data_IF_518550413388
#
_entry.id   IF_518550413388
#
_cell.length_a   1.000
_cell.length_b   1.000
_cell.length_c   1.000
_cell.angle_alpha   90.00
_cell.angle_beta   90.00
_cell.angle_gamma   90.00
#
_symmetry.space_group_name_H-M   'P 1'
#
loop_
_entity.id
_entity.type
_entity.pdbx_description
1 polymer ?
#
# COMPACT_ATOMS: atom_id res chain seq x y z
N UNK A 1 -5.25 12.58 6.72
CA UNK A 1 -3.95 12.40 6.61
C UNK A 1 -2.83 12.48 7.95
N UNK A 2 -3.39 12.57 9.38
CA UNK A 2 -2.77 12.57 10.31
C UNK A 2 -2.29 11.39 10.90
N UNK A 3 -2.57 9.85 10.03
CA UNK A 3 -2.65 8.62 10.67
C UNK A 3 -1.30 7.97 10.25
N UNK A 4 -1.07 8.47 8.97
CA UNK A 4 0.16 7.98 8.33
C UNK A 4 1.54 8.25 9.33
N UNK A 5 1.60 9.72 10.12
CA UNK A 5 2.52 10.00 10.50
C UNK A 5 2.73 9.43 12.03
N UNK A 6 1.88 8.10 12.34
CA UNK A 6 2.04 7.18 13.63
C UNK A 6 3.00 6.15 13.63
N UNK A 7 3.46 5.47 12.73
CA UNK A 7 4.71 4.78 12.66
C UNK A 7 5.74 4.84 11.65
N UNK A 8 6.82 3.92 11.81
CA UNK A 8 7.38 3.60 10.55
C UNK A 8 6.86 2.72 9.80
N UNK A 9 6.91 2.79 8.83
CA UNK A 9 6.29 1.86 7.79
C UNK A 9 7.27 1.08 6.90
N UNK A 10 7.54 -0.37 8.15
CA UNK A 10 8.50 -1.84 7.33
C UNK A 10 7.96 -2.40 5.85
N UNK A 11 7.28 -1.93 5.84
CA UNK A 11 6.36 -2.67 4.66
C UNK A 11 6.77 -1.92 3.24
N UNK A 12 7.02 -1.34 3.43
CA UNK A 12 7.44 -0.20 2.11
C UNK A 12 8.82 0.14 2.39
N UNK A 13 9.28 0.35 3.44
CA UNK A 13 10.60 0.98 3.31
C UNK A 13 11.83 0.09 2.70
N UNK A 14 11.77 -1.33 3.32
CA UNK A 14 12.65 -2.29 2.62
C UNK A 14 12.66 -1.84 0.87
N UNK A 15 11.61 -1.57 -0.03
CA UNK A 15 12.01 -0.48 -1.32
C UNK A 15 13.01 0.38 -1.46
N UNK A 16 13.79 1.08 -0.74
CA UNK A 16 14.70 2.03 -0.07
C UNK A 16 16.16 1.22 -0.03
N UNK A 17 16.15 0.03 0.15
CA UNK A 17 17.68 -0.42 0.14
C UNK A 17 18.16 -1.05 -1.45
N UNK A 18 19.39 -0.61 -1.61
CA UNK A 18 19.89 -0.88 -2.87
C UNK A 18 19.52 -2.46 -3.33
N UNK A 19 19.19 -3.22 -2.31
CA UNK A 19 19.42 -5.15 -2.26
C UNK A 19 18.16 -4.61 -3.00
N UNK A 20 17.32 -4.28 -2.75
CA UNK A 20 15.65 -4.30 -3.43
C UNK A 20 15.72 -4.08 -4.92
N UNK A 21 16.54 -3.03 -5.55
CA UNK A 21 16.65 -2.58 -6.32
C UNK A 21 17.39 -4.28 -7.50
N UNK A 22 18.51 -4.54 -6.50
CA UNK A 22 19.20 -5.86 -7.74
C UNK A 22 18.31 -7.24 -7.89
N UNK A 23 17.12 -7.01 -7.12
CA UNK A 23 16.42 -8.23 -7.32
C UNK A 23 15.30 -8.10 -7.99
N UNK A 24 15.04 -7.02 -8.70
CA UNK A 24 14.29 -6.88 -9.93
C UNK A 24 15.47 -7.01 -11.23
N UNK A 25 16.84 -6.75 -11.10
CA UNK A 25 17.66 -7.53 -12.21
C UNK A 25 17.76 -8.78 -12.24
N UNK A 26 18.19 -9.56 -11.03
CA UNK A 26 18.13 -11.00 -10.61
C UNK A 26 16.81 -11.63 -11.21
N UNK A 27 15.53 -11.13 -10.86
CA UNK A 27 14.27 -11.62 -11.60
C UNK A 27 14.32 -11.51 -12.91
N UNK A 28 14.67 -10.31 -13.34
CA UNK A 28 14.29 -10.47 -15.14
C UNK A 28 15.25 -11.47 -15.41
N UNK A 29 16.80 -11.75 -15.04
CA UNK A 29 17.69 -12.47 -15.48
C UNK A 29 17.18 -14.08 -15.39
N UNK A 30 17.15 -14.39 -13.97
CA UNK A 30 16.24 -15.83 -13.70
C UNK A 30 15.22 -16.01 -14.50
N UNK A 31 14.11 -14.91 -14.33
CA UNK A 31 12.95 -15.54 -15.45
C UNK A 31 13.49 -16.30 -17.24
N UNK A 32 14.46 -15.30 -17.85
CA UNK A 32 15.20 -15.61 -19.10
C UNK A 32 15.71 -16.88 -18.98
N UNK A 33 16.51 -17.11 -17.79
CA UNK A 33 17.24 -18.36 -17.98
C UNK A 33 16.25 -19.46 -18.01
N UNK A 34 15.27 -19.09 -16.80
CA UNK A 34 13.88 -20.52 -16.82
C UNK A 34 12.87 -20.83 -18.24
N UNK A 35 13.03 -19.34 -19.03
CA UNK A 35 12.22 -19.30 -20.21
C UNK A 35 12.84 -20.07 -21.74
N UNK A 36 14.47 -19.24 -21.04
CA UNK A 36 15.10 -20.34 -22.34
C UNK A 36 15.68 -21.80 -22.57
N UNK A 37 15.29 -21.95 -21.05
CA UNK A 37 15.66 -23.84 -20.91
C UNK A 37 14.89 -24.55 -21.62
N UNK A 38 13.45 -24.04 -22.11
CA UNK A 38 12.42 -24.60 -22.95
C UNK A 38 12.50 -24.55 -24.28
N UNK A 39 12.78 -26.24 -24.52
CA UNK A 39 13.28 -26.07 -26.00
C UNK A 39 11.63 -25.85 -26.98
N UNK A 40 12.33 -25.28 -28.01
CA UNK A 40 11.42 -24.70 -28.85
C UNK A 40 11.08 -23.66 -29.09
N UNK A 41 11.16 -22.65 -27.89
CA UNK A 41 10.87 -21.28 -27.51
C UNK A 41 12.05 -20.64 -28.31
N UNK A 42 11.54 -19.80 -29.27
CA UNK A 42 12.56 -18.47 -30.06
C UNK A 42 13.13 -17.56 -29.20
N UNK A 43 14.13 -17.13 -29.41
CA UNK A 43 14.01 -15.72 -28.82
C UNK A 43 13.02 -14.67 -28.62
N UNK A 44 12.58 -14.56 -29.87
CA UNK A 44 11.61 -13.34 -29.86
C UNK A 44 10.49 -13.84 -28.71
N UNK A 45 10.41 -14.73 -28.45
CA UNK A 45 8.73 -15.53 -27.78
C UNK A 45 9.39 -15.23 -26.34
N UNK A 46 10.84 -15.66 -26.00
CA UNK A 46 11.31 -15.56 -24.62
C UNK A 46 11.14 -14.38 -23.86
N UNK A 47 11.78 -13.26 -25.17
CA UNK A 47 11.79 -12.03 -24.65
C UNK A 47 10.24 -11.60 -23.67
N UNK A 48 9.38 -11.97 -24.92
CA UNK A 48 8.20 -11.33 -24.47
C UNK A 48 7.21 -11.88 -23.67
N UNK A 49 7.82 -13.53 -23.04
CA UNK A 49 7.47 -14.06 -22.09
C UNK A 49 7.55 -13.03 -20.53
N UNK A 50 9.11 -12.97 -20.40
CA UNK A 50 9.91 -12.41 -19.20
C UNK A 50 9.23 -10.82 -19.18
N UNK A 51 9.07 -10.41 -20.21
CA UNK A 51 8.82 -8.88 -20.41
C UNK A 51 7.40 -8.77 -19.78
N UNK A 52 6.56 -9.63 -20.40
CA UNK A 52 5.15 -9.66 -19.57
C UNK A 52 5.02 -10.41 -18.25
N UNK A 53 5.38 -11.14 -18.11
CA UNK A 53 5.63 -11.83 -16.57
C UNK A 53 6.13 -11.23 -15.57
N UNK A 54 7.32 -10.16 -15.77
CA UNK A 54 7.77 -9.38 -14.99
C UNK A 54 6.70 -7.90 -14.89
N UNK A 55 6.13 -7.55 -15.89
CA UNK A 55 4.91 -6.18 -15.84
C UNK A 55 4.25 -6.75 -14.77
N UNK A 56 3.32 -7.99 -15.19
CA UNK A 56 2.16 -8.81 -14.31
C UNK A 56 2.53 -9.24 -12.69
N UNK A 57 4.02 -9.68 -12.33
CA UNK A 57 4.28 -9.55 -11.35
C UNK A 57 4.55 -8.21 -10.44
N UNK A 58 5.22 -7.44 -10.89
CA UNK A 58 5.26 -6.06 -10.58
C UNK A 58 4.18 -5.08 -10.45
N UNK A 59 2.99 -5.69 -11.51
CA UNK A 59 1.23 -5.07 -11.17
C UNK A 59 0.66 -5.43 -10.12
N UNK A 60 0.97 -6.86 -9.85
CA UNK A 60 0.37 -7.56 -8.89
C UNK A 60 1.22 -6.77 -7.41
N UNK A 61 2.33 -6.90 -7.16
CA UNK A 61 2.96 -6.35 -6.29
C UNK A 61 2.77 -5.19 -5.53
N UNK A 62 2.80 -4.25 -6.59
CA UNK A 62 2.74 -2.74 -6.24
C UNK A 62 1.98 -2.23 -6.39
N UNK A 63 0.28 -3.15 -7.09
CA UNK A 63 -0.74 -1.97 -7.42
C UNK A 63 -1.88 -2.66 -7.00
N UNK A 64 -1.92 -4.05 -6.51
CA UNK A 64 -2.79 -5.35 -6.94
C UNK A 64 -3.08 -5.54 -5.26
N UNK A 65 -1.65 -5.64 -4.17
CA UNK A 65 -1.62 -6.30 -2.92
C UNK A 65 -1.62 -4.41 -2.02
N UNK A 66 -2.65 -4.44 -1.26
CA UNK A 66 -2.87 -3.38 -0.34
C UNK A 66 -2.59 -3.83 1.26
N UNK A 67 -2.81 -2.90 1.53
CA UNK A 67 -2.48 -2.77 3.32
C UNK A 67 -0.73 -3.68 4.25
N UNK A 68 -1.10 -3.26 5.02
CA UNK A 68 0.46 -3.64 5.95
C UNK A 68 0.65 -5.04 6.51
N UNK A 69 0.84 -5.98 6.44
CA UNK A 69 1.13 -7.37 7.53
C UNK A 69 1.44 -7.39 8.55
N UNK A 70 1.72 -6.09 9.08
CA UNK A 70 1.79 -5.78 10.65
C UNK A 70 0.87 -4.59 11.18
N UNK A 71 0.10 -4.88 12.40
CA UNK A 71 -0.59 -4.14 13.14
C UNK A 71 -0.48 -2.81 13.75
N UNK A 72 0.90 -2.82 13.92
CA UNK A 72 1.77 -1.78 14.34
C UNK A 72 1.25 -0.17 13.53
N UNK A 73 0.78 -0.33 12.84
CA UNK A 73 0.06 0.69 12.23
C UNK A 73 -1.19 1.19 12.08
N UNK A 74 -2.07 0.61 13.08
CA UNK A 74 -3.74 0.69 13.43
C UNK A 74 -4.97 0.93 12.10
N UNK A 75 -4.18 -0.03 11.39
CA UNK A 75 -4.97 0.19 9.79
C UNK A 75 -4.78 1.70 8.95
N UNK A 76 -3.65 2.69 9.20
CA UNK A 76 -3.42 3.36 8.14
C UNK A 76 -3.07 3.26 6.78
N UNK A 77 -3.01 2.42 6.04
CA UNK A 77 -2.53 1.60 5.13
C UNK A 77 -3.34 0.69 4.44
N UNK A 78 -4.72 0.14 5.35
CA UNK A 78 -5.66 -0.69 4.85
C UNK A 78 -5.59 -0.92 3.43
N UNK A 79 -6.14 0.50 3.13
CA UNK A 79 -6.73 1.04 1.75
C UNK A 79 -5.75 1.39 0.51
N UNK A 80 -4.50 1.45 0.81
CA UNK A 80 -3.20 1.69 0.05
C UNK A 80 -2.41 0.67 -0.68
N UNK A 81 -2.12 0.65 -1.44
CA UNK A 81 -1.50 -0.39 -2.44
C UNK A 81 -0.01 -0.14 -1.75
N UNK A 82 0.95 -0.94 -2.25
CA UNK A 82 2.60 -0.99 -1.91
C UNK A 82 3.54 0.39 -2.89
N UNK A 83 2.66 0.65 -3.42
CA UNK A 83 2.90 1.68 -4.52
C UNK A 83 2.79 3.39 -3.78
N UNK A 84 1.44 3.49 -3.32
CA UNK A 84 0.60 4.43 -2.86
C UNK A 84 2.20 4.79 -1.07
N UNK A 85 2.28 3.54 -0.83
CA UNK A 85 2.62 3.67 0.97
C UNK A 85 4.36 3.79 0.94
N UNK A 86 5.26 3.78 -0.59
CA UNK A 86 6.09 4.15 -0.75
C UNK A 86 6.82 5.75 -0.67
N UNK A 87 7.50 5.50 0.26
CA UNK A 87 7.97 6.95 0.84
C UNK A 87 7.21 7.92 0.92
N UNK A 88 5.91 7.46 2.06
CA UNK A 88 4.88 8.29 2.64
C UNK A 88 3.76 8.99 1.53
N UNK A 89 3.75 8.06 -0.01
CA UNK A 89 3.07 8.42 -1.25
C UNK A 89 3.81 9.83 -1.87
N UNK A 90 4.95 10.24 -1.30
CA UNK A 90 6.21 10.91 -1.51
C UNK A 90 6.05 10.87 -3.53
N UNK A 91 6.11 11.41 -4.38
CA UNK A 91 6.29 11.55 -5.97
C UNK A 91 7.69 11.54 -6.18
N UNK A 92 8.23 10.94 -7.30
CA UNK A 92 9.29 11.15 -8.17
C UNK A 92 10.84 11.37 -6.77
N UNK A 93 10.63 10.50 -5.99
CA UNK A 93 11.24 9.90 -5.36
C UNK A 93 12.51 9.03 -5.85
N UNK A 94 13.55 8.66 -5.44
CA UNK A 94 14.76 7.85 -6.08
C UNK A 94 14.04 6.55 -6.15
N UNK A 95 13.50 5.94 -5.66
CA UNK A 95 12.39 4.40 -5.38
C UNK A 95 11.89 4.42 -6.44
N UNK A 96 10.72 5.40 -6.41
CA UNK A 96 9.48 5.27 -7.29
C UNK A 96 10.41 5.69 -8.96
N UNK A 97 11.04 6.30 -9.17
CA UNK A 97 12.04 6.63 -10.40
C UNK A 97 12.81 5.36 -10.75
N UNK A 98 12.98 4.90 -9.57
CA UNK A 98 13.99 3.71 -10.34
C UNK A 98 12.84 2.12 -10.48
N UNK A 99 12.14 2.40 -9.67
CA UNK A 99 11.17 1.31 -9.82
C UNK A 99 10.11 1.52 -11.16
N UNK A 100 10.06 2.52 -12.15
CA UNK A 100 9.49 3.28 -12.83
C UNK A 100 10.86 3.04 -14.26
N UNK A 101 11.42 3.28 -14.13
CA UNK A 101 12.63 2.85 -15.43
C UNK A 101 12.59 1.51 -15.47
N UNK A 102 12.73 0.70 -14.56
CA UNK A 102 13.06 -0.88 -15.19
C UNK A 102 12.20 -1.81 -15.58
N UNK A 103 10.64 -1.29 -15.41
CA UNK A 103 9.89 -2.05 -17.06
C UNK A 103 9.91 -1.61 -18.48
N UNK A 104 10.37 0.20 -18.21
CA UNK A 104 10.45 0.64 -19.49
C UNK A 104 11.93 -0.08 -19.89
N UNK A 105 12.51 0.12 -19.17
CA UNK A 105 14.40 -0.80 -19.76
C UNK A 105 13.79 -2.36 -20.82
N UNK A 106 13.42 -3.05 -19.71
CA UNK A 106 13.03 -4.39 -20.11
C UNK A 106 12.19 -4.35 -21.53
N UNK A 107 10.72 -3.17 -21.43
CA UNK A 107 10.46 -3.53 -22.80
C UNK A 107 11.20 -3.00 -23.71
N UNK A 108 12.19 -1.96 -23.46
CA UNK A 108 13.05 -1.82 -24.19
C UNK A 108 13.87 -2.85 -25.23
N UNK A 109 14.48 -3.33 -24.14
CA UNK A 109 15.41 -4.65 -24.60
C UNK A 109 14.70 -5.96 -25.32
N UNK A 110 13.26 -5.76 -24.62
CA UNK A 110 12.57 -6.96 -25.29
C UNK A 110 12.01 -6.54 -26.55
N UNK A 111 11.58 -5.08 -26.92
CA UNK A 111 11.70 -4.51 -28.35
C UNK A 111 12.92 -4.53 -29.54
N UNK A 112 13.60 -4.35 -28.81
CA UNK A 112 15.31 -4.92 -29.48
C UNK A 112 15.61 -6.48 -29.89
N UNK A 113 15.37 -7.47 -28.76
CA UNK A 113 15.39 -8.28 -29.20
C UNK A 113 14.51 -9.23 -30.26
N UNK A 114 13.04 -8.46 -29.89
CA UNK A 114 11.76 -9.14 -31.10
C UNK A 114 11.97 -8.43 -32.51
N UNK A 115 13.41 -8.00 -32.55
CA UNK A 115 13.40 -7.25 -34.31
C UNK A 115 12.55 -6.29 -34.38
N UNK A 116 11.97 -5.47 -33.41
CA UNK A 116 10.77 -4.10 -33.84
C UNK A 116 9.70 -5.27 -34.09
N UNK A 117 9.35 -6.58 -33.76
CA UNK A 117 8.27 -6.97 -34.70
C UNK A 117 6.85 -6.22 -34.30
N UNK A 118 6.04 -5.46 -35.46
CA UNK A 118 5.21 -4.33 -34.58
C UNK A 118 4.13 -5.05 -33.89
N UNK A 119 3.58 -6.89 -34.59
CA UNK A 119 2.70 -7.48 -33.06
C UNK A 119 2.91 -7.48 -31.70
N UNK A 120 4.13 -7.92 -31.27
CA UNK A 120 4.88 -8.44 -30.00
C UNK A 120 5.43 -6.75 -29.82
N UNK A 121 6.03 -5.90 -30.60
CA UNK A 121 5.66 -4.50 -29.68
C UNK A 121 4.55 -3.47 -29.10
N UNK A 122 2.97 -3.59 -30.22
CA UNK A 122 2.44 -3.43 -29.72
C UNK A 122 1.73 -3.91 -28.47
N UNK A 123 1.77 -5.40 -27.82
CA UNK A 123 1.59 -6.25 -27.49
C UNK A 123 2.24 -5.51 -26.08
N UNK A 124 3.43 -5.49 -26.10
CA UNK A 124 5.11 -5.25 -25.18
C UNK A 124 4.57 -3.83 -24.90
N UNK A 125 3.72 -2.79 -25.63
CA UNK A 125 4.03 -1.31 -25.15
C UNK A 125 2.29 -1.10 -24.34
N UNK A 126 1.57 -2.32 -24.70
CA UNK A 126 0.14 -2.11 -24.44
C UNK A 126 0.54 -1.95 -22.35
N UNK A 127 1.26 -3.28 -22.37
CA UNK A 127 1.29 -4.26 -21.27
C UNK A 127 2.48 -2.69 -20.41
N UNK A 128 3.35 -2.40 -21.31
CA UNK A 128 4.24 -1.10 -20.19
C UNK A 128 3.18 -0.51 -20.10
N UNK A 129 2.29 0.26 -20.53
CA UNK A 129 1.09 1.10 -20.94
C UNK A 129 0.59 1.03 -19.34
N UNK A 130 -0.25 -0.03 -19.33
CA UNK A 130 -1.21 -0.87 -18.34
C UNK A 130 -0.57 -0.81 -16.97
N UNK A 131 0.99 -0.86 -16.87
CA UNK A 131 1.69 -1.05 -15.99
C UNK A 131 2.12 0.61 -15.40
N UNK A 132 2.57 1.22 -16.04
CA UNK A 132 2.83 2.61 -15.64
C UNK A 132 1.57 3.22 -15.38
N UNK A 133 0.37 3.17 -16.01
CA UNK A 133 -0.89 4.26 -15.55
C UNK A 133 -0.92 4.48 -14.45
N UNK A 134 -1.22 3.26 -13.56
CA UNK A 134 -1.05 3.53 -12.14
C UNK A 134 0.05 4.63 -11.32
N UNK A 135 1.22 4.26 -12.03
CA UNK A 135 2.19 5.29 -11.30
C UNK A 135 2.56 6.74 -11.69
N UNK A 136 1.26 7.29 -12.42
CA UNK A 136 1.58 8.70 -13.10
C UNK A 136 1.32 9.03 -12.04
N UNK A 137 1.94 10.55 -11.50
CA UNK A 137 1.40 11.64 -10.13
C UNK A 137 -0.35 12.02 -10.06
N UNK A 138 -0.91 11.83 -11.65
CA UNK A 138 -1.55 12.84 -11.79
C UNK A 138 -3.22 11.57 -11.62
N UNK A 139 -2.78 10.41 -11.38
CA UNK A 139 -4.22 9.03 -10.73
C UNK A 139 -3.38 8.65 -9.24
N UNK A 140 -2.47 9.50 -8.31
CA UNK A 140 -1.98 9.20 -6.63
C UNK A 140 -3.23 9.35 -6.27
N UNK A 141 -4.92 9.69 -6.38
CA UNK A 141 -6.03 9.58 -6.09
C UNK A 141 -7.19 9.50 -6.50
N UNK A 142 -7.41 9.72 -7.88
CA UNK A 142 -8.42 8.75 -9.05
C UNK A 142 -8.21 7.39 -9.09
N UNK A 143 -8.58 6.67 -8.09
CA UNK A 143 -8.80 5.23 -8.03
C UNK A 143 -10.19 4.95 -9.04
N UNK A 144 -10.05 4.40 -10.10
CA UNK A 144 -10.89 3.50 -10.62
C UNK A 144 -11.46 2.77 -9.84
N UNK A 145 -12.51 2.42 -8.75
CA UNK A 145 -12.88 0.97 -8.15
C UNK A 145 -13.54 0.34 -9.43
N UNK A 146 -12.80 -0.20 -10.44
CA UNK A 146 -13.25 -1.61 -10.89
C UNK A 146 -13.76 -2.45 -10.08
N UNK A 147 -15.08 -2.51 -10.38
CA UNK A 147 -15.46 -3.82 -8.94
C UNK A 147 -16.29 -3.32 -8.11
N UNK A 148 -17.71 -3.19 -7.86
CA UNK A 148 -18.67 -2.80 -6.87
C UNK A 148 -17.96 -3.42 -6.07
N UNK A 149 -17.20 -3.62 -4.97
CA UNK A 149 -17.28 -4.68 -3.82
C UNK A 149 -18.62 -4.88 -2.96
N UNK A 150 -19.87 -5.50 -3.69
CA UNK A 150 -21.14 -5.49 -2.97
C UNK A 150 -20.99 -6.62 -1.93
N UNK A 151 -20.18 -6.88 -0.74
CA UNK A 151 -20.93 -7.38 0.45
C UNK A 151 -20.29 -6.62 1.49
N UNK A 152 -20.94 -5.75 2.04
CA UNK A 152 -21.08 -5.47 3.07
C UNK A 152 -22.05 -6.41 4.01
N UNK A 153 -20.77 -6.91 4.72
CA UNK A 153 -21.09 -7.61 5.70
C UNK A 153 -21.60 -6.86 7.25
N UNK A 154 -22.68 -7.19 7.86
CA UNK A 154 -23.16 -6.32 9.21
C UNK A 154 -22.17 -5.88 10.07
N UNK A 155 -22.26 -4.50 10.26
CA UNK A 155 -21.47 -3.78 11.29
C UNK A 155 -20.87 -4.62 12.43
N UNK A 156 -19.76 -4.99 12.58
CA UNK A 156 -19.50 -5.22 14.29
C UNK A 156 -19.66 -4.51 15.36
N UNK A 157 -20.83 -5.05 16.09
CA UNK A 157 -21.52 -3.94 17.41
C UNK A 157 -19.55 -3.38 17.99
N UNK A 158 -19.54 -2.24 18.25
CA UNK A 158 -18.43 -1.81 18.95
C UNK A 158 -18.84 -2.19 20.94
N UNK A 159 -18.35 -3.09 21.50
CA UNK A 159 -18.35 -3.63 22.26
C UNK A 159 -16.82 -3.36 22.95
N UNK A 160 -16.68 -1.91 22.88
CA UNK A 160 -15.83 -1.05 24.13
C UNK A 160 -15.64 0.19 24.23
N UNK A 161 -17.13 -0.20 24.93
CA UNK A 161 -17.46 1.49 26.04
C UNK A 161 -17.40 0.61 27.06
N UNK A 162 -16.82 1.07 28.37
CA UNK A 162 -17.24 0.74 29.78
C UNK A 162 -18.01 1.93 29.93
N UNK A 163 -18.88 0.77 30.90
CA UNK A 163 -19.93 2.08 31.29
C UNK A 163 -19.67 3.20 32.42
N UNK A 164 -19.31 3.95 32.23
CA UNK A 164 -19.47 5.41 33.19
C UNK A 164 -20.15 5.00 34.32
N UNK A 165 -19.16 5.03 36.04
CA UNK A 165 -20.40 4.74 37.00
C UNK A 165 -21.44 6.22 37.23
N UNK A 166 -22.69 5.68 37.51
CA UNK A 166 -23.27 7.06 37.84
C UNK A 166 -23.43 6.83 39.08
N UNK A 167 -22.68 8.20 39.65
CA UNK A 167 -22.64 8.53 41.31
C UNK A 167 -24.48 8.99 41.66
N UNK A 168 -25.18 7.83 42.65
CA UNK A 168 -25.87 8.08 43.13
C UNK A 168 -25.92 9.47 44.10
N UNK A 169 -26.64 10.40 43.97
CA UNK A 169 -26.71 11.58 44.65
C UNK A 169 -28.76 11.27 45.39
N UNK A 170 -28.93 10.44 46.18
CA UNK A 170 -29.93 10.82 47.25
C UNK A 170 -29.36 10.74 48.41
N UNK A 171 -30.42 12.39 49.06
CA UNK A 171 -31.84 11.97 49.60
C UNK A 171 -31.86 13.39 50.44
N UNK A 172 -32.98 14.12 50.47
CA UNK A 172 -33.81 15.33 50.43
C UNK A 172 -33.86 16.03 51.57
N UNK A 173 -34.10 17.50 51.88
CA UNK A 173 -34.45 18.32 51.84
C UNK A 173 -35.27 18.08 53.41
N UNK A 174 -34.58 18.76 54.82
CA UNK A 174 -35.37 19.61 56.12
C UNK A 174 -34.75 19.98 56.53
N UNK A 175 -35.63 21.45 57.26
CA UNK A 175 -35.68 22.90 57.46
C UNK A 175 -35.35 23.28 58.83
N UNK A 176 -34.65 24.50 59.25
CA UNK A 176 -33.73 24.99 60.24
C UNK A 176 -35.26 24.95 62.24
N UNK A 177 -34.96 25.56 62.75
CA UNK A 177 -33.88 26.74 62.76
C UNK A 177 -32.75 27.38 63.95
N UNK A 178 -32.28 28.14 64.47
CA UNK A 178 -31.91 28.96 65.08
C UNK A 178 -31.05 28.86 66.92
N UNK A 179 -30.13 29.35 66.74
CA UNK A 179 -29.60 29.85 68.06
C UNK A 179 -28.64 29.13 69.25
N UNK A 180 -27.82 29.84 68.76
CA UNK A 180 -26.98 29.89 70.32
C UNK A 180 -25.47 29.65 70.32
N UNK A 181 -24.89 30.50 70.79
CA UNK A 181 -23.41 30.57 71.50
C UNK A 181 -22.30 30.65 71.15
N UNK A 182 -21.80 31.67 71.39
CA UNK A 182 -19.92 32.05 71.60
C UNK A 182 -19.07 31.33 72.95
N UNK A 183 -18.47 31.02 72.37
CA UNK A 183 -16.65 31.24 73.31
C UNK A 183 -15.84 30.56 72.79
N UNK A 184 -14.41 30.89 72.88
CA UNK A 184 -13.29 30.53 72.24
C UNK A 184 -12.12 29.97 72.99
N UNK A 185 -11.38 29.21 72.47
CA UNK A 185 -9.60 29.56 72.50
C UNK A 185 -9.21 28.25 73.78
N UNK A 186 -7.94 27.71 73.69
CA UNK A 186 -7.14 26.85 72.64
C UNK A 186 -6.37 26.45 73.66
N UNK A 187 -5.88 24.70 73.12
CA UNK A 187 -4.39 24.53 72.93
C UNK A 187 -4.46 23.43 72.38
#
# INVERSE_FOLDING_TARGET
MLDQNAGFNANADWVNHKGAWVVHIVLILTGKILVDVVPGITQDISWTIVNLGYMALTFLMFHHVTGTPFEANAGAYDELTLWEQIDEGAQHTPAKKWLTSVPIGLFLISTHYTKYNLWLFTLNFCALLFVLFPKLPILDRLRFKVLPAHFSGPPTPNISRAPTPISRTGTPVVGGPHSGRKSPRPF
#
